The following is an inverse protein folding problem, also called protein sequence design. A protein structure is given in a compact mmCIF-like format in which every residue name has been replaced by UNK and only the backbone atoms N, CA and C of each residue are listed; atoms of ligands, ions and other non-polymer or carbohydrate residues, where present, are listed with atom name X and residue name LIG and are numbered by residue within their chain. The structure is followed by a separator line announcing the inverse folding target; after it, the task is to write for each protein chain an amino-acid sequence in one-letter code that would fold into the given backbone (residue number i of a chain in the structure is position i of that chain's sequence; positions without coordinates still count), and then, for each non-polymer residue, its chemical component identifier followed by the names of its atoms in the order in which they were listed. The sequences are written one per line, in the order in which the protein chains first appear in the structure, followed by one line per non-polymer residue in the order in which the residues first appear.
data_IF_969717071938
#
_entry.id   IF_969717071938
#
_cell.length_a   1.000
_cell.length_b   1.000
_cell.length_c   1.000
_cell.angle_alpha   90.00
_cell.angle_beta   90.00
_cell.angle_gamma   90.00
#
_symmetry.space_group_name_H-M   'P 1'
#
loop_
_entity.id
_entity.type
_entity.pdbx_description
1 polymer ?
#
# COMPACT_ATOMS: atom_id res chain seq x y z
N UNK A 1 20.38 21.90 23.53
CA UNK A 1 19.04 21.77 23.33
C UNK A 1 18.90 21.46 21.93
N UNK A 2 19.71 20.79 21.25
CA UNK A 2 18.96 20.76 19.79
C UNK A 2 17.68 20.66 19.81
N UNK A 3 16.55 21.37 19.31
CA UNK A 3 15.52 21.55 18.78
C UNK A 3 14.91 20.06 17.80
N UNK A 4 14.59 19.29 17.77
CA UNK A 4 14.03 18.46 16.80
C UNK A 4 13.15 19.22 16.04
N UNK A 5 13.20 19.38 14.73
CA UNK A 5 12.81 20.28 13.80
C UNK A 5 11.59 18.98 13.16
N UNK A 6 9.91 19.51 13.04
CA UNK A 6 9.34 18.88 12.72
C UNK A 6 9.11 19.41 11.12
N UNK A 7 9.09 18.81 9.65
CA UNK A 7 8.36 19.64 9.08
C UNK A 7 7.36 18.93 8.65
N UNK A 8 6.23 19.79 8.74
CA UNK A 8 4.89 19.59 7.90
C UNK A 8 5.21 18.72 6.67
N UNK A 9 3.75 17.42 6.45
CA UNK A 9 3.79 16.54 5.42
C UNK A 9 3.45 17.16 4.34
N UNK A 10 2.99 18.69 3.79
CA UNK A 10 2.30 19.10 3.22
C UNK A 10 4.33 19.71 2.24
N UNK A 11 5.15 19.96 3.39
CA UNK A 11 6.68 21.01 3.02
C UNK A 11 7.60 19.78 2.05
N UNK A 12 6.97 18.48 3.54
CA UNK A 12 7.82 17.01 2.11
C UNK A 12 7.06 17.19 1.11
N UNK A 13 6.21 16.70 0.80
CA UNK A 13 5.52 16.22 -0.40
C UNK A 13 5.46 17.66 -1.65
N UNK A 14 5.44 18.92 -1.28
CA UNK A 14 6.16 19.89 -2.62
C UNK A 14 7.90 19.98 -2.60
N UNK A 15 8.52 19.47 -1.44
CA UNK A 15 10.22 19.25 -2.20
C UNK A 15 10.06 18.03 -2.63
N UNK A 16 9.58 17.30 -2.12
CA UNK A 16 10.09 15.98 -3.07
C UNK A 16 9.32 16.18 -4.68
N UNK A 17 8.42 16.92 -4.86
CA UNK A 17 7.65 17.14 -6.44
C UNK A 17 8.82 17.54 -6.92
N UNK A 18 9.23 18.69 -6.15
CA UNK A 18 10.10 20.05 -7.11
C UNK A 18 11.47 18.88 -7.54
N UNK A 19 11.94 18.13 -6.52
CA UNK A 19 13.40 16.95 -6.90
C UNK A 19 12.80 16.49 -8.10
N UNK A 20 11.80 15.71 -7.97
CA UNK A 20 11.23 14.91 -9.16
C UNK A 20 11.15 15.09 -10.38
N UNK A 21 10.67 16.57 -10.68
CA UNK A 21 10.66 17.62 -11.82
C UNK A 21 11.70 18.05 -12.04
N UNK A 22 13.00 17.33 -11.61
CA UNK A 22 14.20 17.61 -12.23
C UNK A 22 15.04 19.12 -11.42
N UNK A 23 14.67 19.54 -10.37
CA UNK A 23 15.23 20.06 -9.13
C UNK A 23 16.30 19.81 -8.53
N UNK A 24 17.78 20.50 -8.59
CA UNK A 24 18.81 19.70 -7.50
C UNK A 24 18.33 20.20 -6.37
N UNK A 25 18.62 19.11 -5.68
CA UNK A 25 18.72 18.58 -3.92
C UNK A 25 19.76 19.42 -3.12
N UNK A 26 20.66 20.02 -3.51
CA UNK A 26 21.21 20.82 -2.85
C UNK A 26 20.80 22.07 -2.44
N UNK A 27 20.60 22.57 -3.87
CA UNK A 27 19.84 23.75 -4.19
C UNK A 27 18.62 24.02 -3.54
N UNK A 28 17.36 22.77 -3.49
CA UNK A 28 16.04 22.66 -2.95
C UNK A 28 16.34 22.75 -1.36
N UNK A 29 17.79 22.41 -0.83
CA UNK A 29 18.14 21.90 0.70
C UNK A 29 18.45 23.34 1.23
N UNK A 30 19.20 24.16 0.57
CA UNK A 30 19.66 25.12 0.92
C UNK A 30 18.50 26.22 1.11
N UNK A 31 17.22 26.37 0.53
CA UNK A 31 16.28 27.71 -0.35
C UNK A 31 15.60 26.88 1.45
N UNK A 32 15.12 25.50 1.20
CA UNK A 32 13.80 25.20 2.41
C UNK A 32 15.00 25.03 3.86
N UNK A 33 15.60 25.00 4.06
CA UNK A 33 16.35 25.00 4.96
C UNK A 33 16.39 23.35 5.57
N UNK A 34 16.43 22.39 4.59
CA UNK A 34 16.17 20.98 5.04
C UNK A 34 17.49 20.71 4.74
N UNK A 35 17.78 19.52 5.89
CA UNK A 35 19.08 19.11 5.70
C UNK A 35 19.01 18.22 4.61
N UNK A 36 19.95 18.27 3.45
CA UNK A 36 20.56 17.43 2.25
C UNK A 36 19.66 15.81 2.27
N UNK A 37 20.14 15.10 3.31
CA UNK A 37 19.90 13.98 4.10
C UNK A 37 18.55 13.40 4.58
N UNK A 38 17.90 14.32 4.38
CA UNK A 38 16.31 14.33 4.95
C UNK A 38 16.08 14.48 3.33
N UNK A 39 15.97 15.23 2.52
CA UNK A 39 15.14 15.16 1.10
C UNK A 39 15.92 13.90 0.58
N UNK A 40 17.08 13.24 0.83
CA UNK A 40 17.18 12.15 0.00
C UNK A 40 16.53 10.61 0.89
N UNK A 41 16.36 10.74 2.03
CA UNK A 41 15.18 9.91 2.43
C UNK A 41 13.64 10.14 1.97
N UNK A 42 13.18 10.94 1.76
CA UNK A 42 11.84 11.38 1.56
C UNK A 42 11.63 11.15 0.11
N UNK A 43 12.46 11.25 -1.10
CA UNK A 43 12.51 10.79 -2.18
C UNK A 43 12.79 9.21 -2.12
N UNK A 44 13.63 8.73 -1.01
CA UNK A 44 13.65 7.37 -1.61
C UNK A 44 12.31 6.48 -0.58
N UNK A 45 11.76 7.30 0.00
CA UNK A 45 10.51 6.92 0.61
C UNK A 45 9.49 6.85 -0.62
N UNK A 46 9.33 8.04 -1.46
CA UNK A 46 8.27 7.94 -2.41
C UNK A 46 8.43 7.26 -3.49
N UNK A 47 9.57 7.10 -3.88
CA UNK A 47 10.17 5.65 -5.25
C UNK A 47 9.81 4.63 -4.87
N UNK A 48 10.13 4.42 -3.34
CA UNK A 48 9.79 2.72 -2.87
C UNK A 48 8.33 3.07 -2.85
N UNK A 49 7.21 3.90 -2.30
CA UNK A 49 6.28 4.11 -2.40
C UNK A 49 5.42 3.51 -3.57
N UNK A 50 6.22 4.49 -5.27
CA UNK A 50 5.55 4.01 -6.11
C UNK A 50 6.15 2.36 -6.86
N UNK A 51 7.20 2.11 -6.26
CA UNK A 51 7.52 1.11 -6.95
C UNK A 51 6.53 -0.36 -6.70
N UNK A 52 6.23 0.10 -5.32
CA UNK A 52 5.05 -1.01 -4.66
C UNK A 52 3.67 -0.59 -5.34
N UNK A 53 3.55 -0.53 -6.76
CA UNK A 53 2.36 -0.31 -7.36
C UNK A 53 1.36 0.82 -7.00
N UNK A 54 1.84 1.72 -5.79
CA UNK A 54 0.62 3.19 -5.15
C UNK A 54 0.32 3.72 -6.19
N UNK A 55 -0.89 4.07 -6.90
CA UNK A 55 -1.12 5.19 -7.63
C UNK A 55 -1.57 6.53 -6.88
N UNK A 56 -0.51 7.35 -7.08
CA UNK A 56 -1.05 8.82 -6.20
C UNK A 56 0.24 9.32 -5.40
N UNK A 57 -0.17 10.37 -4.60
CA UNK A 57 1.20 11.28 -3.92
C UNK A 57 1.61 10.49 -2.67
N UNK A 58 2.73 9.93 -2.38
CA UNK A 58 3.07 9.77 -1.26
C UNK A 58 2.96 9.98 -0.09
N UNK A 59 2.27 9.89 1.11
CA UNK A 59 1.72 10.68 2.11
C UNK A 59 2.57 10.29 3.24
N UNK A 60 3.67 11.20 3.57
CA UNK A 60 4.33 11.32 4.57
C UNK A 60 3.49 11.00 6.20
N UNK A 61 2.47 10.64 6.65
CA UNK A 61 1.37 10.66 7.76
C UNK A 61 1.38 9.74 8.41
N UNK A 62 1.76 8.15 7.67
CA UNK A 62 1.19 7.10 7.86
C UNK A 62 2.56 6.44 8.77
N UNK A 63 2.21 6.78 10.41
CA UNK A 63 3.73 5.50 10.79
C UNK A 63 2.92 3.98 10.13
N UNK A 64 4.42 4.05 9.25
CA UNK A 64 3.94 2.16 9.39
C UNK A 64 3.60 1.42 10.42
N UNK A 65 2.47 0.60 9.87
CA UNK A 65 2.30 -0.28 10.83
C UNK A 65 3.11 -1.55 10.56
N UNK A 66 3.25 -2.39 11.10
CA UNK A 66 3.71 -3.85 10.84
C UNK A 66 3.81 -4.45 9.97
N UNK A 67 4.78 -4.70 9.31
CA UNK A 67 4.78 -5.32 7.59
C UNK A 67 4.10 -6.52 7.45
N UNK A 68 3.26 -6.69 6.37
CA UNK A 68 2.12 -7.53 6.35
C UNK A 68 2.66 -9.15 6.31
N UNK A 69 2.40 -9.75 7.37
CA UNK A 69 2.38 -11.16 7.41
C UNK A 69 2.38 -12.26 6.45
N UNK A 70 1.85 -11.49 5.50
CA UNK A 70 2.55 -12.56 4.01
C UNK A 70 3.44 -11.38 3.20
N UNK A 71 4.23 -11.93 2.39
CA UNK A 71 4.92 -11.59 1.16
C UNK A 71 4.03 -10.79 0.27
N UNK A 72 4.49 -9.96 -0.42
CA UNK A 72 3.18 -9.17 -1.40
C UNK A 72 2.53 -10.15 -2.60
N UNK A 73 4.05 -11.12 -2.95
CA UNK A 73 3.64 -12.09 -4.01
C UNK A 73 2.45 -12.90 -3.24
N UNK A 74 2.70 -13.26 -2.08
CA UNK A 74 1.49 -14.29 -1.69
C UNK A 74 0.23 -13.61 -1.63
N UNK A 75 0.27 -12.40 -1.42
CA UNK A 75 -0.96 -11.64 -0.79
C UNK A 75 -1.47 -11.32 -2.43
N UNK A 76 -0.81 -11.29 -3.42
CA UNK A 76 -1.03 -10.91 -4.51
C UNK A 76 -2.07 -12.11 -5.24
N UNK A 77 -1.47 -13.45 -5.22
CA UNK A 77 -2.04 -14.58 -5.88
C UNK A 77 -2.98 -14.97 -4.84
N UNK A 78 -3.02 -14.42 -3.93
CA UNK A 78 -4.58 -14.31 -3.07
C UNK A 78 -5.66 -13.69 -3.85
N UNK A 79 -5.52 -12.40 -3.94
CA UNK A 79 -6.33 -11.40 -4.75
C UNK A 79 -6.61 -12.01 -6.23
N UNK A 80 -5.54 -12.50 -6.96
CA UNK A 80 -5.92 -13.32 -8.35
C UNK A 80 -6.71 -14.38 -8.73
N UNK A 81 -6.42 -15.11 -7.10
CA UNK A 81 -7.53 -16.55 -7.06
C UNK A 81 -9.51 -16.09 -6.49
N UNK A 82 -9.16 -14.91 -5.63
CA UNK A 82 -10.31 -13.94 -5.58
C UNK A 82 -11.20 -13.61 -6.85
N UNK A 83 -10.48 -12.98 -7.63
CA UNK A 83 -10.91 -12.40 -8.30
C UNK A 83 -11.34 -13.79 -9.90
N UNK A 84 -10.53 -14.78 -9.45
CA UNK A 84 -10.84 -15.94 -10.86
C UNK A 84 -12.57 -16.29 -10.04
N UNK A 85 -12.75 -16.62 -8.95
CA UNK A 85 -13.68 -17.49 -8.32
C UNK A 85 -15.08 -16.13 -8.39
N UNK A 86 -15.00 -14.79 -8.55
CA UNK A 86 -15.92 -14.02 -8.90
C UNK A 86 -16.45 -13.87 -9.76
N UNK A 87 -15.25 -14.22 -11.15
CA UNK A 87 -15.30 -14.28 -12.49
C UNK A 87 -16.23 -15.69 -13.07
N UNK A 88 -16.20 -16.79 -11.70
CA UNK A 88 -16.44 -17.92 -12.11
C UNK A 88 -17.84 -17.90 -11.63
N UNK A 89 -18.43 -17.08 -11.08
CA UNK A 89 -19.63 -16.74 -10.30
C UNK A 89 -19.44 -17.46 -8.98
N UNK A 90 -18.99 -18.16 -8.63
CA UNK A 90 -18.41 -18.62 -6.73
C UNK A 90 -18.54 -17.74 -5.89
N UNK A 91 -19.48 -17.39 -4.93
CA UNK A 91 -19.75 -16.64 -3.82
C UNK A 91 -18.17 -16.60 -3.10
N UNK A 92 -17.19 -15.70 -3.42
CA UNK A 92 -16.01 -15.79 -1.83
C UNK A 92 -16.27 -15.45 -1.18
N UNK A 93 -16.05 -15.73 0.14
CA UNK A 93 -16.63 -15.23 1.20
C UNK A 93 -15.33 -14.44 2.20
N UNK A 94 -15.46 -13.87 3.18
CA UNK A 94 -14.36 -13.43 4.05
C UNK A 94 -13.79 -14.40 4.76
N UNK A 95 -14.27 -15.69 5.27
CA UNK A 95 -14.21 -16.81 6.01
C UNK A 95 -13.20 -17.81 4.61
N UNK A 96 -13.33 -18.04 3.54
CA UNK A 96 -12.89 -18.61 2.41
C UNK A 96 -11.61 -18.11 2.12
N UNK A 97 -11.32 -16.42 1.81
CA UNK A 97 -10.11 -15.56 2.05
C UNK A 97 -9.00 -15.75 3.20
N UNK A 98 -9.58 -16.18 4.25
CA UNK A 98 -8.67 -16.47 5.52
C UNK A 98 -8.29 -18.02 5.26
N UNK A 99 -9.19 -18.49 5.01
CA UNK A 99 -8.49 -20.05 4.96
C UNK A 99 -7.86 -20.66 3.39
N UNK A 100 -7.69 -19.69 2.55
CA UNK A 100 -6.70 -20.22 1.57
C UNK A 100 -5.51 -18.91 2.19
N UNK A 101 -5.54 -17.93 2.77
CA UNK A 101 -4.37 -17.07 3.08
C UNK A 101 -3.58 -17.75 4.22
N UNK A 102 -4.37 -18.75 5.35
CA UNK A 102 -3.59 -19.86 6.22
C UNK A 102 -3.19 -20.71 5.30
N UNK A 103 -3.44 -21.47 4.37
CA UNK A 103 -2.99 -22.41 3.48
C UNK A 103 -1.53 -21.60 2.77
N UNK A 104 -1.52 -20.57 2.26
CA UNK A 104 -0.42 -19.92 1.70
C UNK A 104 0.29 -19.80 3.19
N UNK A 105 -0.17 -19.32 4.07
CA UNK A 105 1.29 -18.74 5.30
C UNK A 105 1.70 -19.94 5.72
N UNK A 106 1.30 -20.78 6.17
CA UNK A 106 1.93 -22.35 5.87
C UNK A 106 2.91 -22.54 5.39
N UNK A 107 2.71 -22.08 4.12
CA UNK A 107 3.86 -22.62 3.57
C UNK A 107 5.09 -21.74 3.19
N UNK A 108 4.65 -20.42 3.26
CA UNK A 108 5.28 -19.34 2.95
C UNK A 108 6.37 -18.86 4.28
N UNK A 109 5.26 -18.35 5.59
CA UNK A 109 5.98 -17.80 6.93
C UNK A 109 5.87 -19.13 8.22
N UNK A 110 4.81 -20.01 8.01
CA UNK A 110 4.62 -21.25 9.33
C UNK A 110 4.22 -20.42 10.42
N UNK A 111 3.56 -19.23 10.04
CA UNK A 111 2.78 -18.09 10.96
C UNK A 111 1.20 -18.45 10.42
N UNK A 112 0.15 -18.55 10.90
CA UNK A 112 -1.83 -18.66 11.24
C UNK A 112 -1.81 -17.27 11.28
N UNK A 113 -2.13 -16.91 9.63
CA UNK A 113 -3.15 -15.23 9.53
C UNK A 113 -4.55 -15.83 9.86
N UNK A 114 -5.06 -14.46 10.84
CA UNK A 114 -6.46 -14.23 11.41
C UNK A 114 -7.11 -13.31 10.47
N UNK A 115 -8.29 -12.99 11.03
CA UNK A 115 -9.18 -11.96 10.99
C UNK A 115 -8.81 -10.44 10.96
N UNK A 116 -7.70 -10.11 11.24
CA UNK A 116 -6.84 -9.04 11.88
C UNK A 116 -6.21 -8.46 10.16
N UNK A 117 -5.47 -9.67 9.65
CA UNK A 117 -4.72 -9.63 8.88
C UNK A 117 -5.94 -9.32 7.66
N UNK A 118 -6.95 -10.19 7.15
CA UNK A 118 -8.10 -10.50 6.23
C UNK A 118 -8.70 -8.42 6.32
N UNK A 119 -8.75 -7.96 7.41
CA UNK A 119 -9.19 -6.72 7.24
C UNK A 119 -7.73 -5.61 6.89
N UNK A 120 -6.64 -5.74 7.13
CA UNK A 120 -5.38 -5.31 6.30
C UNK A 120 -5.70 -5.63 4.61
N UNK A 121 -5.23 -6.64 4.60
CA UNK A 121 -5.65 -7.36 2.93
C UNK A 121 -6.78 -6.80 2.42
N UNK A 122 -7.79 -6.66 2.97
CA UNK A 122 -9.14 -5.10 2.16
C UNK A 122 -8.47 -4.00 2.33
N UNK A 123 -7.84 -3.46 2.94
CA UNK A 123 -6.94 -1.93 2.96
C UNK A 123 -5.71 -1.64 1.66
N UNK A 124 -5.43 -2.85 1.34
CA UNK A 124 -4.32 -3.01 0.20
C UNK A 124 -5.03 -3.49 -1.08
N UNK A 125 -5.75 -3.95 -1.31
CA UNK A 125 -7.12 -4.44 -2.32
C UNK A 125 -8.10 -3.74 -2.13
N UNK A 126 -8.01 -2.75 -2.74
CA UNK A 126 -9.47 -1.75 -2.56
C UNK A 126 -11.04 -1.86 -3.28
N UNK A 127 -10.13 -2.89 -4.64
CA UNK A 127 -11.33 -3.06 -5.70
C UNK A 127 -11.85 -4.42 -5.04
N UNK A 128 -11.28 -5.09 -4.28
CA UNK A 128 -12.09 -5.96 -3.16
C UNK A 128 -13.19 -5.46 -2.21
N UNK A 129 -13.08 -4.28 -1.90
CA UNK A 129 -13.43 -3.37 -0.99
C UNK A 129 -14.99 -2.99 -1.02
N UNK A 130 -15.04 -2.30 -2.37
CA UNK A 130 -16.11 -1.36 -3.29
C UNK A 130 -16.98 -1.89 -4.13
N UNK A 131 -17.06 -2.85 -4.14
CA UNK A 131 -17.76 -3.58 -5.60
C UNK A 131 -17.73 -5.15 -5.56
N UNK A 132 -18.79 -5.65 -4.47
CA UNK A 132 -19.30 -7.05 -4.02
C UNK A 132 -20.58 -7.08 -4.05
N UNK A 133 -20.91 -5.64 -4.21
CA UNK A 133 -23.03 -5.43 -4.37
C UNK A 133 -23.45 -5.00 -5.48
N UNK A 134 -23.34 -4.78 -6.74
CA UNK A 134 -24.59 -4.55 -7.74
C UNK A 134 -24.48 -5.58 -8.88
N UNK A 135 -25.62 -6.80 -8.40
CA UNK A 135 -26.34 -7.24 -9.09
C UNK A 135 -26.25 -7.09 -11.04
N UNK A 136 -25.58 -8.69 -10.67
CA UNK A 136 -25.27 -9.34 -11.86
C UNK A 136 -26.80 -9.73 -12.64
N UNK A 137 -27.90 -8.35 -12.39
CA UNK A 137 -29.69 -8.94 -13.11
C UNK A 137 -29.76 -7.74 -14.14
N UNK A 138 -28.97 -7.72 -15.20
CA UNK A 138 -29.39 -7.49 -16.63
C UNK A 138 -28.94 -7.48 -17.52
N UNK A 139 -28.34 -8.60 -18.31
CA UNK A 139 -27.90 -8.47 -19.88
C UNK A 139 -28.04 -10.54 -20.34
N UNK A 140 -29.62 -10.02 -19.85
CA UNK A 140 -30.72 -10.90 -21.07
C UNK A 140 -31.88 -10.24 -21.34
N UNK A 141 -31.82 -9.87 -22.44
CA UNK A 141 -33.35 -8.74 -23.51
C UNK A 141 -33.14 -9.14 -24.58
#
# INVERSE_FOLDING_TARGET
MKRRTTYSSKKKMELVRSIREGGNIEAIGEESGVPVRNLFRWVGEDVNWRENGNNGPYSFSKRRGPDPTLPKEAEKSIHEWVVGQQVEGAPVGRKDIVRKAQQISKLVTGEPVGMGWHRRFKGRFHDLSSRASQSVSKFFG
#
